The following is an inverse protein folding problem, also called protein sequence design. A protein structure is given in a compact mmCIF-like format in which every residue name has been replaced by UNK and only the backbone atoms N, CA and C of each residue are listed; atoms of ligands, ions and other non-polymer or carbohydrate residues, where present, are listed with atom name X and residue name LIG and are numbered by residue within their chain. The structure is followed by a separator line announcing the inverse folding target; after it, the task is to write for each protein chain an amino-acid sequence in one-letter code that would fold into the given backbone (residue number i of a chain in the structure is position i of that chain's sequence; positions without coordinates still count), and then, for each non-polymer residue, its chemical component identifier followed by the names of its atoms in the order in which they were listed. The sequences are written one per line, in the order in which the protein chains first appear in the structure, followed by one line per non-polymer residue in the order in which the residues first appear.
data_IF_130798573153
#
_entry.id   IF_130798573153
#
_cell.length_a   1.000
_cell.length_b   1.000
_cell.length_c   1.000
_cell.angle_alpha   90.00
_cell.angle_beta   90.00
_cell.angle_gamma   90.00
#
_symmetry.space_group_name_H-M   'P 1'
#
loop_
_entity.id
_entity.type
_entity.pdbx_description
1 polymer ?
#
# COMPACT_ATOMS: atom_id res chain seq x y z
N UNK A 1 90.17 -30.17 15.16
CA UNK A 1 89.65 -29.19 14.24
C UNK A 1 87.89 -29.39 15.10
N UNK A 2 87.21 -27.93 14.87
CA UNK A 2 85.95 -27.91 15.26
C UNK A 2 85.12 -28.46 13.78
N UNK A 3 83.96 -29.53 13.89
CA UNK A 3 82.99 -29.35 12.87
C UNK A 3 81.21 -29.29 13.60
N UNK A 4 80.98 -28.13 13.53
CA UNK A 4 79.85 -27.22 14.11
C UNK A 4 78.97 -26.99 12.66
N UNK A 5 78.03 -28.07 12.55
CA UNK A 5 76.92 -27.68 11.57
C UNK A 5 75.90 -28.24 12.33
N UNK A 6 74.94 -27.52 13.08
CA UNK A 6 73.74 -26.58 12.90
C UNK A 6 72.36 -27.20 12.38
N UNK A 7 71.83 -27.81 13.18
CA UNK A 7 70.28 -28.13 13.53
C UNK A 7 69.42 -27.30 13.00
N UNK A 8 68.89 -27.24 12.06
CA UNK A 8 68.01 -26.40 11.33
C UNK A 8 66.15 -26.68 11.79
N UNK A 9 65.93 -26.15 13.40
CA UNK A 9 64.51 -26.23 13.73
C UNK A 9 63.94 -25.29 12.84
N UNK A 10 62.77 -26.16 12.18
CA UNK A 10 61.62 -25.60 11.57
C UNK A 10 60.86 -24.93 12.23
N UNK A 11 60.56 -23.20 12.82
CA UNK A 11 59.38 -23.35 13.73
C UNK A 11 58.43 -22.40 13.10
N UNK A 12 57.54 -23.38 12.99
CA UNK A 12 56.73 -23.29 12.05
C UNK A 12 55.50 -21.88 12.54
N UNK A 13 55.93 -20.64 12.16
CA UNK A 13 54.93 -19.68 12.82
C UNK A 13 53.49 -20.02 12.13
N UNK A 14 52.70 -20.33 13.04
CA UNK A 14 51.15 -20.55 13.34
C UNK A 14 50.80 -18.28 13.06
N UNK A 15 50.52 -18.44 11.74
CA UNK A 15 50.04 -16.89 11.61
C UNK A 15 48.52 -16.91 12.42
N UNK A 16 48.22 -16.57 13.33
CA UNK A 16 46.76 -16.20 13.84
C UNK A 16 46.27 -15.19 12.86
N UNK A 17 45.74 -15.43 12.14
CA UNK A 17 44.81 -14.08 11.34
C UNK A 17 44.04 -13.72 12.44
N UNK A 18 43.95 -12.32 12.79
CA UNK A 18 43.03 -11.99 14.00
C UNK A 18 41.64 -11.92 12.92
N UNK A 19 41.01 -12.86 13.75
CA UNK A 19 39.17 -12.38 12.54
C UNK A 19 38.85 -11.06 13.16
N UNK A 20 38.43 -10.14 11.98
CA UNK A 20 37.97 -9.24 12.20
C UNK A 20 36.56 -9.55 12.14
N UNK A 21 35.98 -9.33 13.50
CA UNK A 21 34.45 -9.61 13.98
C UNK A 21 34.19 -8.52 13.31
N UNK A 22 33.09 -8.71 12.03
CA UNK A 22 32.03 -7.30 11.81
C UNK A 22 31.57 -7.31 12.95
N UNK A 23 31.33 -5.95 13.79
CA UNK A 23 30.29 -5.27 14.55
C UNK A 23 28.95 -5.19 13.77
N UNK A 24 28.37 -6.06 13.40
CA UNK A 24 26.96 -5.98 13.05
C UNK A 24 25.88 -4.82 14.34
N UNK A 25 25.84 -3.36 13.93
CA UNK A 25 25.40 -2.79 14.60
C UNK A 25 23.53 -2.87 14.21
N UNK A 26 23.02 -3.56 14.88
CA UNK A 26 21.64 -3.75 14.97
C UNK A 26 21.37 -2.31 15.43
N UNK A 27 20.96 -1.10 14.24
CA UNK A 27 20.41 -0.52 14.33
C UNK A 27 18.75 -0.06 15.10
N UNK A 28 18.06 0.51 15.76
CA UNK A 28 16.42 0.49 16.28
C UNK A 28 15.98 1.64 15.39
N UNK A 29 15.20 1.15 15.01
CA UNK A 29 14.00 2.83 14.50
C UNK A 29 12.94 2.78 15.32
N UNK A 30 12.72 4.28 15.46
CA UNK A 30 11.48 4.46 16.40
C UNK A 30 10.96 5.50 15.28
N UNK A 31 9.76 5.51 15.74
CA UNK A 31 8.63 6.50 14.72
C UNK A 31 7.78 7.42 14.97
N UNK A 32 7.58 8.65 15.11
CA UNK A 32 6.86 9.40 16.01
C UNK A 32 5.60 10.11 15.57
N UNK A 33 4.20 10.47 15.39
CA UNK A 33 3.14 10.89 15.43
C UNK A 33 3.38 12.56 15.69
N UNK A 34 3.12 13.22 14.68
CA UNK A 34 3.03 15.01 15.33
C UNK A 34 2.49 15.01 16.10
N UNK A 35 2.45 14.57 17.53
CA UNK A 35 1.92 14.95 19.27
C UNK A 35 3.08 14.18 19.85
N UNK A 36 4.13 13.68 18.96
CA UNK A 36 5.45 12.99 20.00
C UNK A 36 5.10 11.66 20.64
N UNK A 37 4.07 10.93 19.94
CA UNK A 37 3.61 9.75 20.27
C UNK A 37 4.45 8.36 19.72
N UNK A 38 4.78 7.49 20.67
CA UNK A 38 5.46 6.37 19.60
C UNK A 38 4.75 5.58 18.82
N UNK A 39 4.85 5.80 17.32
CA UNK A 39 3.82 4.67 16.39
C UNK A 39 4.37 3.49 16.18
N UNK A 40 5.80 3.09 15.86
CA UNK A 40 6.67 1.90 15.31
C UNK A 40 7.77 2.31 16.31
N UNK A 41 8.16 0.66 16.15
CA UNK A 41 9.49 0.20 16.44
C UNK A 41 10.17 -0.76 15.74
N UNK A 42 11.33 -0.73 15.19
CA UNK A 42 12.04 -1.57 14.36
C UNK A 42 13.34 -2.07 14.84
N UNK A 43 13.51 -2.72 14.98
CA UNK A 43 15.33 -3.15 15.36
C UNK A 43 15.63 -4.36 14.86
N UNK A 44 15.22 -4.93 13.38
CA UNK A 44 15.29 -5.66 12.81
C UNK A 44 15.12 -7.09 12.78
N UNK A 45 14.70 -7.35 14.32
CA UNK A 45 14.10 -8.86 14.60
C UNK A 45 12.64 -8.71 15.66
N UNK A 46 12.17 -7.64 16.36
CA UNK A 46 11.28 -7.05 16.71
C UNK A 46 10.42 -5.96 15.69
N UNK A 47 9.38 -6.11 15.19
CA UNK A 47 8.46 -5.11 14.52
C UNK A 47 7.17 -4.83 15.80
N UNK A 48 7.16 -3.66 15.68
CA UNK A 48 5.60 -2.97 16.87
C UNK A 48 5.02 -1.90 16.43
N UNK A 49 3.94 -2.31 15.80
CA UNK A 49 3.20 -0.36 15.67
C UNK A 49 2.37 0.11 17.21
N UNK A 50 2.06 0.97 17.09
CA UNK A 50 0.82 1.13 17.75
C UNK A 50 -0.30 2.17 16.80
N UNK A 51 -1.42 1.84 16.96
CA UNK A 51 -2.76 2.94 17.16
C UNK A 51 -3.06 3.53 18.50
N UNK A 52 -3.44 5.13 18.47
CA UNK A 52 -4.09 5.73 19.30
C UNK A 52 -5.13 6.67 18.81
N UNK A 53 -6.39 7.09 19.79
CA UNK A 53 -7.34 7.64 19.61
C UNK A 53 -6.60 9.27 19.83
N UNK A 54 -8.45 9.90 19.45
CA UNK A 54 -7.89 11.62 19.67
C UNK A 54 -7.00 12.12 21.54
N UNK A 55 -7.82 11.02 22.18
CA UNK A 55 -7.64 11.26 23.75
C UNK A 55 -6.05 10.82 24.24
N UNK A 56 -5.65 10.23 23.14
CA UNK A 56 -4.40 9.00 23.61
C UNK A 56 -4.22 8.32 24.29
N UNK A 57 -5.51 7.27 24.20
CA UNK A 57 -5.41 6.01 24.85
C UNK A 57 -4.51 4.89 23.37
N UNK A 58 -3.99 4.39 23.75
CA UNK A 58 -3.51 3.30 22.82
C UNK A 58 -4.78 2.27 22.44
N UNK A 59 -5.35 2.08 21.43
CA UNK A 59 -6.39 1.59 21.00
C UNK A 59 -5.82 0.14 20.28
N UNK A 60 -4.47 0.05 19.93
CA UNK A 60 -4.18 -1.17 19.18
C UNK A 60 -2.95 -1.36 19.48
N UNK A 61 -2.47 -2.52 19.32
CA UNK A 61 -0.69 -2.91 19.75
C UNK A 61 -0.51 -4.11 18.62
N UNK A 62 0.10 -4.34 17.78
CA UNK A 62 0.84 -5.46 16.65
C UNK A 62 2.01 -5.53 16.48
N UNK A 63 2.55 -6.92 16.56
CA UNK A 63 3.86 -7.03 16.07
C UNK A 63 3.97 -7.72 14.89
N UNK A 64 3.33 -7.81 13.51
CA UNK A 64 2.64 -8.16 12.28
C UNK A 64 3.05 -6.60 11.73
N UNK A 65 3.25 -6.24 10.93
CA UNK A 65 2.84 -5.08 10.13
C UNK A 65 1.70 -5.12 9.77
N UNK A 66 1.04 -3.73 10.22
CA UNK A 66 -0.25 -3.97 10.67
C UNK A 66 -1.26 -4.08 9.05
N UNK A 67 -0.44 -3.61 7.85
CA UNK A 67 -0.59 -3.58 6.64
C UNK A 67 -1.63 -5.05 6.63
N UNK A 68 -1.23 -6.38 7.18
CA UNK A 68 -2.18 -7.49 7.20
C UNK A 68 -2.82 -7.85 8.48
N UNK A 69 -3.29 -6.52 8.74
CA UNK A 69 -4.56 -6.77 10.13
C UNK A 69 -5.41 -5.88 9.91
N UNK A 70 -5.34 -4.79 9.26
CA UNK A 70 -6.24 -3.75 8.40
C UNK A 70 -6.33 -4.32 7.03
N UNK A 71 -7.68 -4.71 6.90
CA UNK A 71 -8.11 -5.83 5.33
C UNK A 71 -8.27 -4.53 4.36
N UNK A 72 -8.74 -4.94 3.39
CA UNK A 72 -9.05 -3.58 2.38
C UNK A 72 -9.39 -2.04 2.63
N UNK A 73 -8.71 -1.28 2.57
CA UNK A 73 -9.10 0.36 2.48
C UNK A 73 -8.91 0.84 1.44
N UNK A 74 -10.07 1.40 1.06
CA UNK A 74 -10.20 2.51 0.11
C UNK A 74 -9.72 3.65 0.37
N UNK A 75 -8.79 4.49 0.20
CA UNK A 75 -8.45 5.85 0.55
C UNK A 75 -8.89 7.01 -0.19
N UNK A 76 -8.95 6.66 -1.33
CA UNK A 76 -9.49 7.63 -2.45
C UNK A 76 -10.43 7.13 -3.12
N UNK A 77 -11.56 7.45 -3.48
CA UNK A 77 -12.36 6.95 -4.72
C UNK A 77 -13.05 8.52 -5.62
N UNK A 78 -12.85 9.12 -6.37
CA UNK A 78 -13.23 10.11 -6.88
C UNK A 78 -13.71 10.06 -8.63
N UNK A 79 -15.26 10.21 -8.83
CA UNK A 79 -15.59 10.49 -9.30
C UNK A 79 -16.50 11.32 -10.12
N UNK A 80 -16.05 12.19 -10.94
CA UNK A 80 -16.89 13.00 -11.54
C UNK A 80 -18.42 13.83 -11.46
N UNK A 81 -18.92 14.24 -11.06
CA UNK A 81 -20.64 14.70 -10.94
C UNK A 81 -21.23 14.32 -11.97
N UNK A 82 -20.80 14.66 -12.86
CA UNK A 82 -21.69 14.35 -14.39
C UNK A 82 -20.58 13.96 -15.56
N UNK A 83 -20.77 12.92 -16.35
CA UNK A 83 -20.54 12.83 -17.85
C UNK A 83 -21.36 12.96 -18.93
N UNK A 84 -20.16 14.21 -19.58
CA UNK A 84 -20.87 15.13 -21.00
C UNK A 84 -21.44 14.10 -21.99
N UNK A 85 -21.99 13.18 -22.37
CA UNK A 85 -22.96 12.72 -23.21
C UNK A 85 -22.74 10.92 -22.98
N UNK A 86 -23.65 10.55 -24.00
CA UNK A 86 -23.62 8.93 -23.92
C UNK A 86 -22.54 8.11 -24.68
N UNK A 87 -22.44 7.14 -23.53
CA UNK A 87 -21.24 6.94 -23.61
C UNK A 87 -19.40 7.61 -23.84
N UNK A 88 -19.89 8.51 -23.54
CA UNK A 88 -18.55 9.31 -22.95
C UNK A 88 -18.16 9.04 -22.34
N UNK A 89 -16.17 9.00 -22.38
CA UNK A 89 -15.26 8.43 -21.63
C UNK A 89 -15.27 9.71 -20.66
N UNK A 90 -15.55 9.13 -19.20
CA UNK A 90 -15.24 10.08 -18.37
C UNK A 90 -14.25 9.46 -17.54
N UNK A 91 -13.25 10.35 -16.80
CA UNK A 91 -12.01 9.50 -16.02
C UNK A 91 -12.93 9.04 -14.18
N UNK A 92 -12.05 8.31 -13.64
CA UNK A 92 -12.80 8.32 -12.42
C UNK A 92 -10.93 7.75 -11.77
N UNK A 93 -10.58 8.15 -10.42
CA UNK A 93 -9.38 7.83 -9.72
C UNK A 93 -10.11 7.14 -8.79
N UNK A 94 -8.91 6.55 -8.25
CA UNK A 94 -8.91 5.70 -6.99
C UNK A 94 -7.50 5.42 -6.51
N UNK A 95 -7.56 4.92 -4.89
CA UNK A 95 -6.29 4.88 -4.24
C UNK A 95 -7.02 3.67 -3.11
N UNK A 96 -6.26 3.04 -2.56
CA UNK A 96 -6.15 1.84 -1.95
C UNK A 96 -5.09 0.99 -0.95
N UNK A 97 -5.06 0.85 0.02
CA UNK A 97 -4.04 0.03 0.61
C UNK A 97 -5.02 -1.15 0.95
N UNK A 98 -3.44 -2.39 1.02
CA UNK A 98 -3.38 -3.75 1.47
C UNK A 98 -5.26 -4.74 0.55
N UNK A 99 -4.76 -4.23 -0.28
CA UNK A 99 -5.76 -4.97 -2.01
C UNK A 99 -4.78 -5.46 -3.00
N UNK A 100 -5.03 -6.26 -2.95
CA UNK A 100 -4.50 -7.41 -4.82
C UNK A 100 -5.01 -6.91 -5.22
N UNK A 101 -6.80 -6.73 -5.69
CA UNK A 101 -7.23 -5.70 -7.11
C UNK A 101 -8.34 -5.35 -6.43
N UNK A 102 -8.77 -3.99 -7.35
CA UNK A 102 -10.28 -3.77 -7.61
C UNK A 102 -11.05 -3.53 -9.13
N UNK A 103 -12.10 -3.60 -8.71
CA UNK A 103 -13.71 -3.26 -9.72
C UNK A 103 -13.91 -2.09 -9.49
N UNK A 104 -14.73 -2.12 -10.71
CA UNK A 104 -15.76 -0.70 -10.47
C UNK A 104 -16.84 -1.09 -11.20
N UNK A 105 -18.36 -1.26 -10.85
CA UNK A 105 -19.64 -1.43 -11.41
C UNK A 105 -20.60 -0.34 -11.00
N UNK A 106 -21.88 -0.62 -11.46
CA UNK A 106 -22.56 0.07 -11.67
C UNK A 106 -23.92 -0.40 -11.26
N UNK A 107 -24.59 1.19 -10.90
CA UNK A 107 -26.08 0.20 -10.10
C UNK A 107 -26.80 0.53 -11.24
N UNK A 108 -27.07 1.33 -12.33
CA UNK A 108 -28.04 1.29 -13.45
C UNK A 108 -27.48 0.95 -14.95
N UNK A 109 -26.46 0.20 -14.99
CA UNK A 109 -25.82 -0.15 -16.47
C UNK A 109 -25.04 -1.35 -16.12
N UNK A 110 -25.08 -2.08 -17.05
CA UNK A 110 -24.51 -3.37 -16.65
C UNK A 110 -22.56 -3.53 -17.45
N UNK A 111 -22.38 -2.40 -17.96
CA UNK A 111 -20.61 -2.48 -17.87
C UNK A 111 -20.13 -2.78 -16.80
N UNK A 112 -18.76 -3.37 -16.49
CA UNK A 112 -18.03 -2.87 -15.52
C UNK A 112 -16.70 -3.38 -15.92
N UNK A 113 -15.95 -2.75 -14.87
CA UNK A 113 -14.38 -3.11 -15.19
C UNK A 113 -14.16 -3.93 -13.93
N UNK A 114 -13.44 -5.25 -14.24
CA UNK A 114 -12.85 -5.99 -13.22
C UNK A 114 -11.07 -5.74 -13.20
N UNK A 115 -10.43 -6.48 -12.70
CA UNK A 115 -9.19 -6.71 -12.79
C UNK A 115 -8.09 -5.36 -12.53
N UNK A 116 -8.64 -4.43 -11.83
CA UNK A 116 -8.02 -3.26 -11.65
C UNK A 116 -6.76 -2.80 -10.87
N UNK A 117 -5.71 -2.65 -10.99
CA UNK A 117 -4.95 -2.07 -9.75
C UNK A 117 -5.23 -1.87 -8.79
N UNK A 118 -4.68 -1.87 -7.33
CA UNK A 118 -4.88 -1.23 -6.15
C UNK A 118 -5.18 0.62 -6.02
N UNK A 119 -4.55 1.02 -6.89
CA UNK A 119 -4.66 2.63 -7.38
C UNK A 119 -4.31 3.13 -8.56
N UNK A 120 -5.43 3.61 -9.46
CA UNK A 120 -4.89 4.25 -10.83
C UNK A 120 -6.05 5.32 -10.81
N UNK A 121 -6.24 5.53 -12.33
CA UNK A 121 -7.44 5.96 -13.36
C UNK A 121 -7.51 5.09 -14.35
N UNK A 122 -8.65 5.21 -14.53
CA UNK A 122 -9.56 4.33 -15.68
C UNK A 122 -10.43 5.50 -16.45
N UNK A 123 -10.52 5.69 -18.07
CA UNK A 123 -11.82 6.20 -18.50
C UNK A 123 -12.88 5.46 -18.59
N UNK A 124 -14.29 5.37 -18.20
CA UNK A 124 -15.43 4.60 -18.08
C UNK A 124 -16.18 5.33 -18.46
N UNK A 125 -17.44 4.49 -19.42
CA UNK A 125 -18.39 4.90 -20.54
C UNK A 125 -19.40 4.90 -19.14
N UNK A 126 -20.45 5.87 -19.58
CA UNK A 126 -21.68 6.11 -18.78
C UNK A 126 -22.66 6.35 -18.94
N UNK A 127 -23.72 5.49 -19.03
CA UNK A 127 -25.26 5.28 -19.95
C UNK A 127 -26.17 5.49 -19.60
N UNK A 128 -26.25 5.90 -18.24
CA UNK A 128 -27.37 6.12 -16.74
C UNK A 128 -27.04 6.68 -16.19
N UNK A 129 -27.46 7.87 -15.28
CA UNK A 129 -27.06 8.30 -13.94
C UNK A 129 -27.34 7.27 -12.66
N UNK A 130 -26.31 6.81 -12.08
CA UNK A 130 -26.50 6.04 -11.16
C UNK A 130 -25.49 6.26 -10.08
N UNK A 131 -25.40 5.49 -8.72
CA UNK A 131 -23.87 5.07 -8.38
C UNK A 131 -22.94 4.17 -8.58
N UNK A 132 -22.22 4.86 -9.06
CA UNK A 132 -20.59 4.10 -9.33
C UNK A 132 -19.89 3.24 -8.10
N UNK A 133 -20.03 1.97 -8.33
CA UNK A 133 -19.57 1.48 -6.68
C UNK A 133 -17.77 0.83 -7.20
N UNK A 134 -16.77 1.19 -6.38
CA UNK A 134 -15.70 0.65 -6.25
C UNK A 134 -15.50 -0.44 -5.39
N UNK A 135 -15.27 -1.53 -5.52
CA UNK A 135 -14.60 -2.99 -4.51
C UNK A 135 -13.56 -3.05 -4.71
N UNK A 136 -12.54 -2.78 -3.89
CA UNK A 136 -11.20 -3.58 -3.71
C UNK A 136 -11.08 -4.48 -2.45
N UNK A 137 -10.38 -6.09 -3.16
CA UNK A 137 -10.51 -6.90 -2.28
C UNK A 137 -9.00 -7.21 -1.74
N UNK A 138 -9.00 -8.23 -0.98
CA UNK A 138 -7.56 -8.63 -0.50
C UNK A 138 -7.84 -10.55 0.13
N UNK A 139 -7.95 -11.48 -0.97
CA UNK A 139 -7.86 -12.79 -0.60
C UNK A 139 -9.74 -12.90 -0.45
N UNK A 140 -10.37 -13.06 0.67
CA UNK A 140 -11.86 -13.19 1.10
C UNK A 140 -12.00 -11.46 1.87
N UNK A 141 -11.55 -10.78 1.94
CA UNK A 141 -12.10 -9.77 2.48
C UNK A 141 -12.15 -8.69 1.50
N UNK A 142 -12.89 -7.99 1.74
CA UNK A 142 -13.68 -6.23 0.50
C UNK A 142 -13.66 -5.47 1.47
N UNK A 143 -13.22 -3.89 0.74
CA UNK A 143 -13.77 -2.79 1.23
C UNK A 143 -14.75 -2.24 -0.38
N UNK A 144 -15.72 -1.62 0.26
CA UNK A 144 -16.18 -0.66 -0.79
C UNK A 144 -16.35 0.60 -0.82
N UNK A 145 -16.50 1.46 -1.57
CA UNK A 145 -17.10 3.10 -1.67
C UNK A 145 -17.57 3.23 -3.14
N UNK A 146 -18.59 4.24 -2.91
CA UNK A 146 -19.81 4.50 -3.95
C UNK A 146 -19.16 6.02 -3.92
N UNK A 147 -19.87 6.57 -5.50
CA UNK A 147 -20.25 8.05 -6.02
C UNK A 147 -21.63 7.78 -6.49
N UNK A 148 -21.97 8.98 -6.94
CA UNK A 148 -22.79 9.41 -8.08
C UNK A 148 -22.32 9.62 -9.19
N UNK A 149 -23.17 9.71 -10.12
CA UNK A 149 -22.62 10.35 -11.52
C UNK A 149 -24.00 10.77 -12.13
N UNK A 150 -24.04 11.78 -13.02
CA UNK A 150 -25.20 12.30 -13.49
C UNK A 150 -24.84 12.10 -15.03
N UNK A 151 -25.99 11.67 -15.56
CA UNK A 151 -25.49 11.94 -17.21
C UNK A 151 -26.69 12.75 -17.40
N UNK A 152 -26.07 13.89 -18.37
CA UNK A 152 -26.80 14.44 -19.37
C UNK A 152 -27.19 13.93 -20.72
N UNK A 153 -28.14 13.42 -20.60
CA UNK A 153 -29.26 12.99 -21.38
C UNK A 153 -28.97 14.72 -22.65
N UNK A 154 -28.57 14.45 -23.98
CA UNK A 154 -28.31 15.29 -24.79
C UNK A 154 -29.65 15.99 -24.73
N UNK A 155 -29.81 16.98 -24.24
CA UNK A 155 -31.66 17.65 -24.45
C UNK A 155 -31.48 18.59 -25.59
N UNK A 156 -33.03 17.78 -26.53
CA UNK A 156 -33.29 18.63 -27.64
C UNK A 156 -32.77 19.54 -28.25
N UNK A 157 -32.54 20.02 -29.24
CA UNK A 157 -32.20 21.15 -29.73
C UNK A 157 -33.82 21.78 -29.76
N UNK A 158 -33.73 23.13 -30.21
CA UNK A 158 -35.18 23.99 -30.40
C UNK A 158 -35.98 23.55 -31.24
N UNK A 159 -37.16 23.14 -31.22
CA UNK A 159 -38.19 22.62 -32.15
C UNK A 159 -38.16 23.98 -32.46
N UNK A 160 -37.66 23.99 -33.52
CA UNK A 160 -38.00 25.44 -34.69
C UNK A 160 -39.80 25.54 -34.90
N UNK A 161 -40.27 27.10 -34.61
CA UNK A 161 -41.38 27.20 -34.92
C UNK A 161 -41.88 27.22 -36.63
#
# INVERSE_FOLDING_TARGET
MNHRQQLLIFISLLFVSPAVVAQTTSSSIFNYDAKGRLVEVDNGTTFIEYAYDKAGNRIAVGNERLAEIMGPVITEFEVPMMASGLGDNTYVTWASTNTTSCAITFENQVNSYPDLPSSGYLYIRVFASGAVFLQCVDGSESAESSSYIFYQSGGGGPIGI
#
